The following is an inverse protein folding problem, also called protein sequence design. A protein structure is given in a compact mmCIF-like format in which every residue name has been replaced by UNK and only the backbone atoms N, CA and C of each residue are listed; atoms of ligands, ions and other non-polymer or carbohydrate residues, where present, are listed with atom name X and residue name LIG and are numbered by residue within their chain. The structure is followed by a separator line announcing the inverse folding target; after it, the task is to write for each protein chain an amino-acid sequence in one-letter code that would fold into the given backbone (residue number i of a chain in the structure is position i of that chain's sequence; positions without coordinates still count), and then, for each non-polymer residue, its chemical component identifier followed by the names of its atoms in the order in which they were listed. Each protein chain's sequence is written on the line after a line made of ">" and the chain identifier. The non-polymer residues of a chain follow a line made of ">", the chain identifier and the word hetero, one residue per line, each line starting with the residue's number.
data_IF_038158839187
#
_entry.id   IF_038158839187
#
_cell.length_a   1.000
_cell.length_b   1.000
_cell.length_c   1.000
_cell.angle_alpha   90.00
_cell.angle_beta   90.00
_cell.angle_gamma   90.00
#
_symmetry.space_group_name_H-M   'P 1'
#
loop_
_entity.id
_entity.type
_entity.pdbx_description
1 polymer ?
#
# COMPACT_ATOMS: atom_id res chain seq x y z
N UNK A 1 -33.86 -3.95 -14.74
CA UNK A 1 -33.29 -4.93 -13.71
C UNK A 1 -32.12 -3.96 -12.88
N UNK A 2 -32.04 -4.51 -11.39
CA UNK A 2 -31.32 -4.47 -10.56
C UNK A 2 -30.07 -4.60 -11.01
N UNK A 3 -28.70 -4.36 -10.97
CA UNK A 3 -27.68 -5.22 -10.84
C UNK A 3 -27.65 -5.50 -9.62
N UNK A 4 -27.05 -7.09 -9.26
CA UNK A 4 -26.65 -7.75 -8.13
C UNK A 4 -25.19 -7.76 -7.42
N UNK A 5 -24.42 -7.55 -8.58
CA UNK A 5 -23.11 -7.33 -8.36
C UNK A 5 -22.81 -5.68 -8.24
N UNK A 6 -22.03 -5.52 -7.01
CA UNK A 6 -21.47 -4.35 -6.74
C UNK A 6 -20.43 -3.59 -7.42
N UNK A 7 -20.11 -2.55 -8.19
CA UNK A 7 -18.76 -1.82 -8.32
C UNK A 7 -18.34 -0.86 -7.34
N UNK A 8 -17.37 -0.96 -6.38
CA UNK A 8 -16.10 -0.87 -5.77
C UNK A 8 -14.97 0.07 -6.87
N UNK A 9 -14.64 1.65 -6.81
CA UNK A 9 -13.53 1.72 -7.02
C UNK A 9 -12.92 2.48 -6.24
N UNK A 10 -11.45 2.94 -6.52
CA UNK A 10 -10.75 3.44 -5.82
C UNK A 10 -10.35 4.99 -6.47
N UNK A 11 -10.64 5.85 -5.13
CA UNK A 11 -10.69 7.25 -5.84
C UNK A 11 -8.72 7.48 -5.42
N UNK A 12 -8.26 7.88 -6.39
CA UNK A 12 -7.15 8.00 -6.86
C UNK A 12 -6.58 9.53 -7.87
N UNK A 13 -5.85 9.72 -8.19
CA UNK A 13 -5.27 11.01 -9.03
C UNK A 13 -5.86 10.77 -10.15
N UNK A 14 -6.22 9.49 -10.31
CA UNK A 14 -6.64 9.59 -12.42
C UNK A 14 -8.08 9.97 -12.08
N UNK A 15 -9.08 9.96 -10.71
CA UNK A 15 -10.63 9.77 -10.53
C UNK A 15 -10.73 11.24 -9.40
N UNK A 16 -10.12 11.55 -8.92
CA UNK A 16 -10.06 13.24 -7.80
C UNK A 16 -11.05 14.32 -8.03
N UNK A 17 -10.54 14.34 -9.64
CA UNK A 17 -11.90 15.37 -10.00
C UNK A 17 -13.00 15.37 -10.21
N UNK A 18 -13.85 16.63 -9.90
CA UNK A 18 -15.14 16.33 -10.05
C UNK A 18 -16.39 15.90 -11.24
N UNK A 19 -15.49 16.05 -12.07
CA UNK A 19 -16.11 15.50 -13.29
C UNK A 19 -15.89 13.79 -13.75
N UNK A 20 -14.54 13.48 -13.60
CA UNK A 20 -14.74 12.02 -13.79
C UNK A 20 -15.26 11.41 -12.35
N UNK A 21 -15.31 11.56 -11.55
CA UNK A 21 -16.21 11.36 -10.64
C UNK A 21 -17.65 10.89 -10.73
N UNK A 22 -18.26 12.43 -11.11
CA UNK A 22 -19.41 12.28 -11.41
C UNK A 22 -19.64 11.40 -12.57
N UNK A 23 -18.73 11.40 -13.67
CA UNK A 23 -19.33 10.13 -14.65
C UNK A 23 -18.93 8.40 -14.29
N UNK A 24 -17.88 7.91 -13.44
CA UNK A 24 -18.05 6.99 -12.22
C UNK A 24 -19.38 6.30 -11.71
N UNK A 25 -19.80 7.57 -11.27
CA UNK A 25 -21.47 7.51 -10.02
C UNK A 25 -22.40 7.18 -11.00
N UNK A 26 -22.03 8.00 -12.14
CA UNK A 26 -23.08 7.58 -13.37
C UNK A 26 -23.12 6.23 -14.31
N UNK A 27 -21.81 5.92 -14.48
CA UNK A 27 -21.88 4.43 -15.00
C UNK A 27 -22.17 3.64 -13.76
N UNK A 28 -22.04 3.52 -12.76
CA UNK A 28 -22.58 2.78 -11.60
C UNK A 28 -22.02 2.51 -10.71
N UNK A 29 -20.90 3.01 -10.00
CA UNK A 29 -20.39 3.04 -9.28
C UNK A 29 -21.09 3.12 -7.78
N UNK A 30 -20.77 1.95 -7.11
CA UNK A 30 -21.35 2.10 -5.79
C UNK A 30 -21.01 2.33 -4.41
N UNK A 31 -19.56 1.97 -4.38
CA UNK A 31 -18.64 2.33 -3.21
C UNK A 31 -17.43 2.99 -3.84
N UNK A 32 -17.45 4.43 -3.36
CA UNK A 32 -15.83 4.43 -3.67
C UNK A 32 -15.01 4.21 -2.11
N UNK A 33 -13.94 3.57 -2.36
CA UNK A 33 -12.78 2.88 -1.93
C UNK A 33 -11.46 4.48 -1.65
N UNK A 34 -11.24 4.87 -0.43
CA UNK A 34 -9.99 5.98 -0.28
C UNK A 34 -9.32 5.22 0.81
N UNK A 35 -7.99 4.84 -0.10
CA UNK A 35 -6.83 4.10 1.17
C UNK A 35 -5.92 5.10 1.56
N UNK A 36 -6.00 5.16 2.85
CA UNK A 36 -5.10 5.99 3.29
C UNK A 36 -3.22 5.63 3.66
N UNK A 37 -3.21 4.98 2.88
CA UNK A 37 -1.64 4.16 2.75
C UNK A 37 -0.74 5.39 1.58
N UNK A 38 -1.25 6.08 1.33
CA UNK A 38 -0.47 7.24 0.19
C UNK A 38 -1.18 8.81 0.89
N UNK A 39 -0.49 9.69 0.68
CA UNK A 39 -0.84 11.36 1.17
C UNK A 39 -1.25 11.69 2.38
N UNK A 40 -2.00 12.65 2.48
CA UNK A 40 -1.89 13.12 3.69
C UNK A 40 -3.75 13.22 4.15
N UNK A 41 -4.06 12.76 5.46
CA UNK A 41 -5.24 12.90 6.10
C UNK A 41 -6.30 13.66 5.41
N UNK A 42 -5.89 15.24 5.22
CA UNK A 42 -6.20 16.23 4.80
C UNK A 42 -7.26 15.72 3.39
N UNK A 43 -5.66 15.58 2.78
CA UNK A 43 -6.35 15.04 1.27
C UNK A 43 -7.08 14.23 1.47
N UNK A 44 -7.45 13.11 2.04
CA UNK A 44 -8.30 11.81 2.10
C UNK A 44 -9.45 12.14 2.30
N UNK A 45 -9.48 13.41 3.45
CA UNK A 45 -11.19 13.81 3.77
C UNK A 45 -11.67 14.84 2.79
N UNK A 46 -10.50 15.58 1.90
CA UNK A 46 -10.86 16.26 0.54
C UNK A 46 -11.64 15.30 -0.15
N UNK A 47 -11.05 14.08 -0.26
CA UNK A 47 -11.66 13.07 -1.26
C UNK A 47 -12.90 12.75 -0.41
N UNK A 48 -13.08 12.31 0.83
CA UNK A 48 -14.08 11.75 1.19
C UNK A 48 -15.69 12.83 0.82
N UNK A 49 -15.28 14.08 0.99
CA UNK A 49 -16.16 15.48 0.80
C UNK A 49 -16.51 15.32 -0.54
N UNK A 50 -15.58 15.28 -1.61
CA UNK A 50 -15.63 15.42 -2.96
C UNK A 50 -17.11 14.29 -2.94
N UNK A 51 -16.82 13.07 -2.58
CA UNK A 51 -17.76 11.63 -3.28
C UNK A 51 -19.02 12.08 -2.53
N UNK A 52 -19.31 13.00 -1.03
CA UNK A 52 -20.14 13.30 -0.60
C UNK A 52 -21.09 14.28 -1.38
N UNK A 53 -20.34 15.58 -1.56
CA UNK A 53 -20.60 16.59 -2.79
C UNK A 53 -21.20 15.99 -3.84
N UNK A 54 -20.77 15.31 -4.61
CA UNK A 54 -21.40 14.77 -5.92
C UNK A 54 -22.46 13.75 -5.96
N UNK A 55 -22.17 12.81 -4.90
CA UNK A 55 -23.31 12.24 -5.21
C UNK A 55 -24.79 12.66 -4.76
N UNK A 56 -24.68 13.35 -3.87
CA UNK A 56 -25.84 14.37 -3.55
C UNK A 56 -26.42 15.09 -4.46
N UNK A 57 -25.28 16.06 -5.28
CA UNK A 57 -26.08 16.59 -6.49
C UNK A 57 -26.85 15.57 -7.68
N UNK A 58 -26.14 14.30 -7.51
CA UNK A 58 -26.62 13.41 -7.97
C UNK A 58 -28.07 13.08 -7.97
N UNK A 59 -28.44 13.03 -6.75
CA UNK A 59 -29.30 12.32 -6.08
C UNK A 59 -29.00 10.42 -6.01
N UNK A 60 -27.70 10.44 -5.65
CA UNK A 60 -27.37 9.14 -5.83
C UNK A 60 -26.99 8.62 -4.56
N UNK A 61 -26.88 7.18 -3.92
CA UNK A 61 -26.40 6.67 -2.65
C UNK A 61 -24.87 6.40 -2.97
N UNK A 62 -24.02 6.53 -2.89
CA UNK A 62 -22.73 6.06 -2.62
C UNK A 62 -22.33 5.23 -1.26
N UNK A 63 -22.06 4.40 -1.11
CA UNK A 63 -20.98 4.08 -0.04
C UNK A 63 -19.57 4.38 0.01
N UNK A 64 -18.80 4.36 0.78
CA UNK A 64 -17.65 4.67 0.72
C UNK A 64 -16.85 4.01 2.31
N UNK A 65 -15.77 3.22 1.38
CA UNK A 65 -14.97 2.21 2.03
C UNK A 65 -13.70 3.36 2.25
N UNK A 66 -13.28 3.49 3.66
CA UNK A 66 -11.86 3.85 4.24
C UNK A 66 -10.82 2.59 4.03
N UNK A 67 -9.80 2.61 3.46
CA UNK A 67 -9.21 1.25 4.16
C UNK A 67 -7.89 1.76 4.84
N UNK A 68 -7.62 1.64 5.65
CA UNK A 68 -6.73 1.66 6.70
C UNK A 68 -5.26 0.56 6.57
N UNK A 69 -4.11 1.53 6.70
CA UNK A 69 -3.16 0.94 6.39
C UNK A 69 -2.68 -0.17 7.62
N UNK A 70 -2.27 -1.16 7.05
CA UNK A 70 -2.05 -2.30 7.97
C UNK A 70 -0.65 -2.09 8.56
N UNK A 71 -0.08 -2.48 9.31
CA UNK A 71 1.20 -2.62 9.39
C UNK A 71 2.24 -2.94 8.44
N UNK A 72 2.67 -1.95 7.59
CA UNK A 72 2.99 -2.41 6.26
C UNK A 72 4.64 -1.97 6.33
N UNK A 73 5.79 -3.21 6.23
CA UNK A 73 7.17 -3.11 6.34
C UNK A 73 7.55 -2.61 5.16
N UNK A 74 8.30 -1.78 5.08
CA UNK A 74 8.74 -1.26 3.67
C UNK A 74 10.21 -1.10 3.87
N UNK A 75 10.67 -1.25 2.51
CA UNK A 75 12.29 -1.25 1.89
C UNK A 75 12.43 0.26 1.70
N UNK A 76 13.52 0.77 2.21
CA UNK A 76 13.77 1.68 1.80
C UNK A 76 14.77 2.16 0.55
N UNK A 77 14.15 3.35 0.11
CA UNK A 77 14.53 3.63 -1.61
C UNK A 77 16.13 2.60 -1.68
N UNK A 78 16.12 2.07 -3.12
CA UNK A 78 17.27 2.13 -3.86
C UNK A 78 17.42 3.47 -4.74
N UNK A 79 18.93 3.42 -4.42
CA UNK A 79 19.72 4.50 -4.96
C UNK A 79 19.70 4.43 -7.16
N UNK A 80 19.62 3.06 -7.03
CA UNK A 80 19.78 3.11 -8.40
C UNK A 80 18.38 2.15 -9.15
N UNK A 81 17.44 1.96 -8.69
CA UNK A 81 15.81 2.28 -9.01
C UNK A 81 15.76 0.50 -8.32
N UNK A 82 16.64 0.09 -7.77
CA UNK A 82 16.56 -1.70 -7.26
C UNK A 82 17.71 -2.17 -7.53
N UNK A 83 16.95 -3.74 -6.34
CA UNK A 83 18.06 -4.67 -7.56
C UNK A 83 17.74 -6.43 -7.54
N UNK A 84 18.78 -6.58 -8.63
CA UNK A 84 18.33 -7.97 -8.67
C UNK A 84 18.78 -9.13 -7.30
N UNK A 85 17.93 -9.55 -6.78
CA UNK A 85 18.21 -10.79 -6.21
C UNK A 85 18.20 -11.95 -6.79
N UNK A 86 19.87 -12.71 -6.86
CA UNK A 86 20.05 -13.83 -7.55
C UNK A 86 19.29 -14.88 -6.50
N UNK A 87 18.65 -16.72 -6.86
CA UNK A 87 18.80 -17.60 -6.46
C UNK A 87 20.07 -17.80 -5.73
N UNK A 88 19.58 -18.57 -4.60
CA UNK A 88 20.75 -19.25 -3.67
C UNK A 88 21.98 -18.32 -3.26
N UNK A 89 22.09 -16.84 -3.24
CA UNK A 89 22.57 -16.15 -2.53
C UNK A 89 22.35 -15.67 -2.08
N UNK A 90 23.29 -14.90 -0.16
CA UNK A 90 22.71 -14.58 0.58
C UNK A 90 22.90 -12.52 0.36
N UNK A 91 21.79 -12.55 0.78
CA UNK A 91 21.66 -10.70 1.36
C UNK A 91 21.47 -10.27 2.47
N UNK A 92 22.07 -8.86 2.70
CA UNK A 92 21.88 -8.71 4.19
C UNK A 92 20.24 -7.73 4.34
N UNK A 93 19.96 -7.84 5.38
CA UNK A 93 18.32 -7.18 5.80
C UNK A 93 18.96 -6.33 7.42
N UNK A 94 18.46 -4.73 7.45
CA UNK A 94 18.84 -4.11 8.63
C UNK A 94 17.89 -3.09 8.85
N UNK A 95 17.98 -2.64 9.53
CA UNK A 95 16.96 -1.47 10.41
C UNK A 95 17.62 0.20 9.96
N UNK A 96 18.64 0.02 9.26
CA UNK A 96 19.71 1.22 9.43
C UNK A 96 20.10 1.23 8.05
N UNK A 97 19.53 2.64 7.94
CA UNK A 97 20.31 3.61 6.80
C UNK A 97 18.54 4.37 6.27
N UNK A 98 18.85 5.31 5.69
CA UNK A 98 17.86 5.75 4.49
C UNK A 98 18.04 5.34 3.37
N UNK A 99 18.36 4.43 2.81
CA UNK A 99 18.83 3.64 1.59
C UNK A 99 19.16 2.44 1.48
N UNK A 100 18.50 1.51 0.27
CA UNK A 100 19.10 0.22 0.27
C UNK A 100 20.01 0.30 -0.93
N UNK A 101 20.77 -1.01 -0.53
CA UNK A 101 22.03 -1.46 -1.54
C UNK A 101 22.06 -2.62 -2.03
N UNK A 102 23.05 -3.23 -2.62
CA UNK A 102 23.81 -4.65 -2.78
C UNK A 102 23.76 -5.07 -1.70
N UNK A 103 24.46 -4.50 -0.89
CA UNK A 103 24.77 -5.65 0.45
C UNK A 103 24.01 -5.41 1.77
N UNK A 104 23.03 -4.52 1.76
CA UNK A 104 22.45 -4.25 2.39
C UNK A 104 20.45 -3.77 2.21
N UNK A 105 19.59 -4.37 2.40
CA UNK A 105 18.13 -4.16 2.02
C UNK A 105 17.59 -3.21 3.48
N UNK A 106 17.71 -2.02 3.72
CA UNK A 106 17.13 -1.10 4.85
C UNK A 106 15.37 -1.29 4.77
N UNK A 107 15.01 -1.84 5.93
CA UNK A 107 13.25 -1.69 6.27
C UNK A 107 12.90 -0.85 7.07
N UNK A 108 11.55 -0.09 6.98
CA UNK A 108 11.36 0.55 8.19
C UNK A 108 11.16 -0.25 9.19
N UNK A 109 11.32 -1.15 9.65
CA UNK A 109 10.70 -1.88 10.68
C UNK A 109 11.60 -1.68 11.99
N UNK A 110 11.37 -1.48 13.17
CA UNK A 110 12.32 -1.45 14.00
C UNK A 110 12.63 -2.52 14.99
N UNK A 111 11.92 -3.24 15.35
CA UNK A 111 11.62 -4.70 15.73
C UNK A 111 11.79 -6.03 15.16
N UNK A 112 12.19 -5.61 14.01
CA UNK A 112 12.75 -6.68 12.54
C UNK A 112 13.58 -7.65 13.59
N UNK A 113 14.84 -6.99 13.93
CA UNK A 113 15.99 -8.27 14.74
C UNK A 113 15.41 -9.04 15.93
N UNK A 114 14.15 -8.42 16.84
CA UNK A 114 13.84 -8.91 17.96
C UNK A 114 12.59 -10.25 17.39
N UNK A 115 11.69 -9.49 16.30
CA UNK A 115 10.53 -10.79 15.84
C UNK A 115 11.09 -11.87 14.87
N UNK A 116 12.17 -11.52 14.30
CA UNK A 116 12.83 -12.83 13.12
C UNK A 116 13.23 -13.34 14.20
N UNK A 117 13.65 -14.66 13.11
CA UNK A 117 14.09 -16.09 14.18
C UNK A 117 14.91 -16.71 12.69
N UNK A 118 15.96 -17.42 13.35
CA UNK A 118 16.51 -18.34 12.55
C UNK A 118 15.39 -19.33 11.86
N UNK A 119 15.23 -19.78 10.66
CA UNK A 119 14.75 -20.46 9.70
C UNK A 119 13.81 -19.85 9.11
N UNK A 120 13.05 -18.75 9.86
CA UNK A 120 11.76 -18.04 9.26
C UNK A 120 12.07 -17.47 7.79
N UNK A 121 10.55 -17.23 7.11
CA UNK A 121 10.63 -17.12 5.82
C UNK A 121 10.13 -15.79 5.32
N UNK A 122 10.98 -14.65 4.95
CA UNK A 122 10.11 -13.29 4.82
C UNK A 122 10.18 -12.99 3.15
N UNK A 123 9.10 -12.38 2.87
CA UNK A 123 8.01 -12.07 1.67
C UNK A 123 8.60 -10.96 1.19
N UNK A 124 8.33 -10.71 0.11
CA UNK A 124 8.45 -9.16 -0.59
C UNK A 124 7.73 -9.31 -2.00
N UNK A 125 7.50 -7.87 -1.89
CA UNK A 125 6.09 -7.52 -2.96
C UNK A 125 5.13 -8.99 -3.23
N UNK A 126 4.39 -9.01 -2.23
CA UNK A 126 3.28 -9.97 -2.32
C UNK A 126 3.92 -11.34 -2.80
N UNK A 127 4.68 -11.94 -1.88
CA UNK A 127 5.19 -13.10 -2.32
C UNK A 127 5.95 -13.47 -3.17
N UNK A 128 6.40 -12.10 -4.16
CA UNK A 128 7.09 -12.55 -5.43
C UNK A 128 8.35 -12.65 -4.89
N UNK A 129 9.59 -12.43 -4.09
CA UNK A 129 10.32 -13.02 -3.71
C UNK A 129 10.36 -13.63 -2.24
N UNK A 130 10.79 -14.81 -1.98
CA UNK A 130 10.72 -15.35 -0.40
C UNK A 130 12.93 -15.79 0.08
N UNK A 131 12.74 -14.71 0.87
CA UNK A 131 14.30 -15.32 1.46
C UNK A 131 13.95 -16.20 2.81
N UNK A 132 15.44 -16.48 3.18
CA UNK A 132 15.08 -17.54 4.19
C UNK A 132 15.98 -16.60 5.32
N UNK A 133 15.93 -17.03 6.56
CA UNK A 133 16.89 -16.45 7.67
C UNK A 133 17.63 -17.32 7.80
N UNK A 134 19.19 -17.02 7.70
CA UNK A 134 20.31 -18.52 7.71
C UNK A 134 21.29 -17.54 8.65
N UNK A 135 21.15 -16.57 9.12
CA UNK A 135 22.29 -15.92 9.99
C UNK A 135 21.03 -14.58 10.62
N UNK A 136 21.81 -14.78 11.78
CA UNK A 136 20.75 -13.41 12.69
C UNK A 136 21.52 -12.18 13.81
N UNK A 137 22.35 -11.39 13.32
CA UNK A 137 23.08 -10.67 13.97
C UNK A 137 22.58 -9.31 14.59
N UNK A 138 22.47 -9.95 16.05
CA UNK A 138 21.63 -9.26 17.30
C UNK A 138 21.86 -9.21 18.18
N UNK A 139 21.59 -8.05 19.50
CA UNK A 139 21.36 -7.99 20.48
C UNK A 139 20.12 -8.78 21.48
N UNK A 140 20.64 -9.46 22.17
CA UNK A 140 19.15 -10.13 22.94
C UNK A 140 19.07 -9.19 23.53
#
# INVERSE_FOLDING_TARGET
>A
MARRTKIIATIGPASEDESTLRGMIEAGMDVARIGLAHGTLEEQVAKFHLVRKVASNLGKHVGIVVDLPGPKVRCAPFSDGGIELIEDTQVSLGIEGSESSSDLISVDYPNLLQDVQLGDSLSFGDGQVVVNVEEHEGER
#
